data_IF_257395011117
#
_entry.id   IF_257395011117
#
_cell.length_a   1.000
_cell.length_b   1.000
_cell.length_c   1.000
_cell.angle_alpha   90.00
_cell.angle_beta   90.00
_cell.angle_gamma   90.00
#
_symmetry.space_group_name_H-M   'P 1'
#
loop_
_entity.id
_entity.type
_entity.pdbx_description
1 polymer ?
#
# COMPACT_ATOMS: atom_id res chain seq x y z
N UNK A 1 -6.88 9.08 -20.02
CA UNK A 1 -8.69 9.28 -20.08
C UNK A 1 -8.95 8.90 -18.64
N UNK A 2 -9.50 10.30 -17.65
CA UNK A 2 -10.04 10.30 -16.79
C UNK A 2 -11.41 9.66 -17.15
N UNK A 3 -11.77 8.63 -16.66
CA UNK A 3 -13.18 8.68 -16.25
C UNK A 3 -13.34 8.27 -14.69
N UNK A 4 -14.03 9.40 -14.27
CA UNK A 4 -14.21 9.56 -13.12
C UNK A 4 -16.35 9.06 -13.03
N UNK A 5 -16.63 8.14 -12.14
CA UNK A 5 -17.65 7.97 -12.19
C UNK A 5 -18.49 7.76 -11.02
N UNK A 6 -18.66 8.72 -9.98
CA UNK A 6 -19.77 9.02 -8.68
C UNK A 6 -20.45 8.01 -8.24
N UNK A 7 -19.86 7.24 -7.68
CA UNK A 7 -20.63 6.19 -6.82
C UNK A 7 -20.92 6.31 -5.41
N UNK A 8 -22.17 6.39 -5.44
CA UNK A 8 -23.09 6.48 -3.58
C UNK A 8 -22.65 5.56 -3.10
N UNK A 9 -22.21 5.95 -1.60
CA UNK A 9 -22.22 5.18 -0.49
C UNK A 9 -20.18 4.85 -0.15
N UNK A 10 -19.50 5.99 0.37
CA UNK A 10 -18.52 5.39 1.41
C UNK A 10 -17.28 4.92 0.01
N UNK A 11 -17.49 4.75 -1.52
CA UNK A 11 -16.41 4.48 -1.78
C UNK A 11 -14.92 5.27 -2.14
N UNK A 12 -14.17 4.47 -1.74
CA UNK A 12 -12.56 5.35 -1.60
C UNK A 12 -12.47 5.21 -2.66
N UNK A 13 -12.01 6.36 -3.68
CA UNK A 13 -11.60 5.85 -5.06
C UNK A 13 -10.31 5.29 -5.12
N UNK A 14 -10.27 4.15 -5.96
CA UNK A 14 -8.68 4.06 -5.95
C UNK A 14 -8.31 4.21 -7.48
N UNK A 15 -7.01 4.88 -7.19
CA UNK A 15 -6.14 5.36 -8.73
C UNK A 15 -5.04 4.29 -8.50
N UNK A 16 -5.38 3.56 -10.06
CA UNK A 16 -4.41 2.67 -10.77
C UNK A 16 -3.58 3.28 -11.14
N UNK A 17 -2.13 3.47 -10.75
CA UNK A 17 -1.17 4.06 -11.43
C UNK A 17 -0.25 2.64 -12.26
N UNK A 18 -0.43 3.07 -13.15
CA UNK A 18 0.17 1.87 -14.50
C UNK A 18 1.45 1.86 -14.32
N UNK A 19 1.96 2.98 -14.42
CA UNK A 19 3.62 3.22 -14.46
C UNK A 19 4.19 3.81 -13.37
N UNK A 20 4.58 3.01 -12.37
CA UNK A 20 6.39 3.27 -11.79
C UNK A 20 6.17 4.03 -10.52
N UNK A 21 5.46 4.89 -10.51
CA UNK A 21 5.67 6.04 -10.08
C UNK A 21 4.38 6.87 -8.98
N UNK A 22 4.58 6.70 -7.87
CA UNK A 22 3.59 7.78 -7.30
C UNK A 22 3.38 8.98 -7.29
N UNK A 23 2.26 9.27 -7.26
CA UNK A 23 1.60 10.60 -7.94
C UNK A 23 2.79 11.62 -7.06
N UNK A 24 2.91 12.67 -8.34
CA UNK A 24 4.07 13.60 -7.89
C UNK A 24 3.35 14.79 -7.92
N UNK A 25 3.22 15.95 -6.92
CA UNK A 25 2.88 16.52 -6.65
C UNK A 25 1.91 16.58 -5.40
N UNK A 26 1.39 15.98 -5.01
CA UNK A 26 0.66 15.56 -4.28
C UNK A 26 0.69 16.43 -2.80
N UNK A 27 -0.24 16.58 -1.80
CA UNK A 27 0.37 17.33 -0.20
C UNK A 27 1.20 16.19 0.29
N UNK A 28 1.39 16.46 1.13
CA UNK A 28 2.41 15.73 2.45
C UNK A 28 1.59 14.70 2.73
N UNK A 29 1.45 13.60 3.10
CA UNK A 29 0.86 12.84 3.76
C UNK A 29 0.88 11.49 4.41
N UNK A 30 0.25 10.48 5.07
CA UNK A 30 0.76 9.22 5.53
C UNK A 30 0.50 8.05 4.43
N UNK A 31 1.73 7.70 4.41
CA UNK A 31 1.79 6.65 3.49
C UNK A 31 1.82 5.16 4.38
N UNK A 32 0.91 4.72 3.86
CA UNK A 32 0.55 3.02 4.29
C UNK A 32 1.28 1.97 3.48
N UNK A 33 1.88 1.24 3.72
CA UNK A 33 2.24 -0.13 2.64
C UNK A 33 1.48 -1.04 3.14
N UNK A 34 0.60 -2.02 2.35
CA UNK A 34 -0.40 -3.08 2.74
C UNK A 34 -0.31 -4.00 1.45
N UNK A 35 -0.30 -5.04 2.22
CA UNK A 35 0.11 -6.21 1.23
C UNK A 35 -1.21 -8.05 1.40
N UNK A 36 -1.81 -7.04 2.43
CA UNK A 36 -2.69 -7.67 3.03
C UNK A 36 -2.86 -8.64 4.54
N UNK A 37 -1.77 -8.90 4.39
CA UNK A 37 -0.89 -9.35 5.54
C UNK A 37 -1.68 -8.62 7.03
N UNK A 38 -1.92 -10.06 7.91
CA UNK A 38 -2.35 -8.80 9.07
C UNK A 38 -1.18 -7.72 9.67
N UNK A 39 -0.01 -8.11 9.84
CA UNK A 39 1.07 -6.97 10.04
C UNK A 39 0.57 -5.71 9.46
N UNK A 40 0.17 -5.53 7.97
CA UNK A 40 -0.45 -4.67 6.76
C UNK A 40 -1.53 -4.30 7.26
N UNK A 41 -2.37 -4.98 7.83
CA UNK A 41 -4.14 -4.29 8.16
C UNK A 41 -3.67 -3.46 9.72
N UNK A 42 -2.85 -3.79 10.54
CA UNK A 42 -2.71 -3.21 11.91
C UNK A 42 -1.91 -2.21 11.31
N UNK A 43 -0.64 -1.67 10.53
CA UNK A 43 -0.19 -0.57 10.00
C UNK A 43 -1.20 -0.12 9.38
N UNK A 44 -1.95 -0.94 8.91
CA UNK A 44 -3.28 0.45 8.07
C UNK A 44 -4.37 0.97 9.10
N UNK A 45 -4.39 0.46 10.07
CA UNK A 45 -5.23 1.07 11.12
C UNK A 45 -4.28 2.09 12.03
N UNK A 46 -2.94 1.72 12.01
CA UNK A 46 -2.43 2.84 12.85
C UNK A 46 -1.76 4.01 12.24
N UNK A 47 -1.63 3.91 10.34
CA UNK A 47 -1.81 4.68 9.54
C UNK A 47 -3.19 5.85 9.59
N UNK A 48 -4.18 5.49 9.72
CA UNK A 48 -5.54 5.98 9.52
C UNK A 48 -5.66 7.06 11.30
N UNK A 49 -4.99 6.49 12.18
CA UNK A 49 -4.87 6.84 13.57
C UNK A 49 -3.83 8.63 13.22
N UNK A 50 -2.66 7.84 12.39
CA UNK A 50 -1.69 9.03 12.54
C UNK A 50 -2.28 9.97 11.40
N UNK A 51 -3.09 9.64 10.34
CA UNK A 51 -3.24 10.66 9.47
C UNK A 51 -4.86 11.16 10.37
N UNK A 52 -5.67 10.78 11.25
CA UNK A 52 -6.16 11.86 11.91
C UNK A 52 -5.87 12.77 12.58
N UNK A 53 -4.85 12.33 13.60
CA UNK A 53 -4.24 13.25 14.70
C UNK A 53 -3.29 14.36 13.82
N UNK A 54 -2.67 14.09 12.78
CA UNK A 54 -2.21 15.07 12.33
C UNK A 54 -2.81 16.14 11.12
N UNK A 55 -4.65 15.53 10.92
CA UNK A 55 -5.11 16.05 9.96
C UNK A 55 -4.51 16.30 8.92
N UNK A 56 -3.95 14.90 7.91
CA UNK A 56 -3.10 14.65 7.20
C UNK A 56 -4.22 13.62 5.71
N UNK A 57 -3.92 13.74 4.50
CA UNK A 57 -4.12 12.72 3.81
C UNK A 57 -3.73 11.55 3.86
N UNK A 58 -4.26 10.26 3.77
CA UNK A 58 -3.62 8.87 3.77
C UNK A 58 -3.52 8.49 2.98
N UNK A 59 -2.35 8.05 1.89
CA UNK A 59 -2.24 7.14 0.59
C UNK A 59 -1.78 5.98 1.12
N UNK A 60 -2.75 4.86 0.87
CA UNK A 60 -2.50 3.15 0.93
C UNK A 60 -1.91 2.59 -0.21
N UNK A 61 -0.64 2.28 -0.23
CA UNK A 61 -0.09 1.47 -1.63
C UNK A 61 0.12 0.38 -0.81
N UNK A 62 -0.67 -0.29 -2.16
CA UNK A 62 0.35 -1.70 -2.68
C UNK A 62 0.92 -2.15 -3.71
N UNK A 63 2.06 -2.69 -3.72
CA UNK A 63 3.04 -3.03 -4.91
C UNK A 63 2.61 -4.21 -5.50
N UNK A 64 2.49 -4.30 -6.72
CA UNK A 64 2.64 -5.55 -7.90
C UNK A 64 3.74 -5.65 -8.46
N UNK A 65 4.65 -6.75 -8.19
CA UNK A 65 6.22 -7.22 -8.98
C UNK A 65 5.55 -8.36 -9.88
N UNK A 66 5.66 -7.48 -11.18
CA UNK A 66 5.68 -8.54 -11.67
C UNK A 66 6.42 -9.39 -12.62
N UNK A 67 6.38 -10.65 -12.19
CA UNK A 67 7.22 -11.69 -12.80
C UNK A 67 8.85 -11.16 -13.33
N UNK A 68 9.87 -12.04 -12.80
CA UNK A 68 11.35 -11.55 -13.75
C UNK A 68 10.89 -11.72 -15.31
N UNK A 69 11.59 -10.26 -15.75
CA UNK A 69 11.59 -10.69 -17.28
C UNK A 69 12.88 -11.61 -17.90
N UNK A 70 11.66 -12.62 -18.63
CA UNK A 70 11.98 -13.75 -18.94
C UNK A 70 11.46 -14.55 -20.08
N UNK A 71 10.27 -13.51 -20.36
CA UNK A 71 9.45 -14.68 -21.41
C UNK A 71 9.65 -14.46 -22.82
N UNK A 72 9.57 -15.83 -23.38
CA UNK A 72 9.52 -16.10 -24.84
C UNK A 72 9.23 -14.93 -25.68
N UNK A 73 9.47 -14.19 -26.92
CA UNK A 73 9.13 -13.97 -27.63
C UNK A 73 7.62 -14.41 -28.39
N UNK A 74 6.57 -13.86 -28.09
CA UNK A 74 5.51 -14.17 -28.42
C UNK A 74 4.37 -14.32 -27.15
N UNK A 75 4.80 -14.25 -26.19
CA UNK A 75 4.09 -14.06 -25.44
C UNK A 75 3.46 -12.94 -24.81
N UNK A 76 3.80 -11.74 -25.19
CA UNK A 76 3.57 -10.07 -24.55
C UNK A 76 2.39 -10.12 -23.94
N UNK A 77 1.07 -10.33 -25.09
CA UNK A 77 -0.18 -10.56 -24.69
C UNK A 77 -0.63 -11.18 -23.77
N UNK A 78 -0.16 -12.80 -23.53
CA UNK A 78 -0.95 -13.02 -22.49
C UNK A 78 0.36 -12.62 -21.30
N UNK A 79 1.21 -12.23 -20.94
CA UNK A 79 1.89 -11.57 -19.91
C UNK A 79 1.18 -10.40 -19.43
N UNK A 80 0.47 -9.37 -20.56
CA UNK A 80 -0.45 -7.79 -20.62
C UNK A 80 -1.79 -8.52 -19.23
N UNK A 81 -2.39 -9.25 -20.06
CA UNK A 81 -3.28 -9.60 -19.60
C UNK A 81 -3.38 -10.44 -18.18
N UNK A 82 -2.16 -11.09 -17.88
CA UNK A 82 -1.96 -11.53 -16.30
C UNK A 82 -1.30 -10.67 -15.31
N UNK A 83 -0.88 -9.69 -16.14
CA UNK A 83 -0.65 -8.35 -15.12
C UNK A 83 -1.68 -7.67 -15.21
N UNK A 84 -2.66 -7.01 -15.65
CA UNK A 84 -4.29 -6.41 -15.55
C UNK A 84 -5.02 -7.39 -14.58
N UNK A 85 -5.29 -8.23 -14.87
CA UNK A 85 -5.63 -9.22 -13.92
C UNK A 85 -4.85 -9.11 -12.39
N UNK A 86 -3.88 -9.65 -12.25
CA UNK A 86 -3.57 -9.18 -11.13
C UNK A 86 -3.06 -8.09 -10.38
N UNK A 87 -3.35 -6.60 -11.18
CA UNK A 87 -3.80 -5.27 -10.71
C UNK A 87 -4.65 -5.05 -10.36
N UNK A 88 -5.69 -5.79 -11.01
CA UNK A 88 -7.17 -5.42 -10.86
C UNK A 88 -7.39 -6.18 -9.32
N UNK A 89 -6.93 -7.66 -9.59
CA UNK A 89 -7.52 -8.32 -8.09
C UNK A 89 -6.76 -7.59 -6.75
N UNK A 90 -5.52 -7.12 -6.73
CA UNK A 90 -4.58 -6.44 -5.83
C UNK A 90 -5.65 -5.34 -5.51
N UNK A 91 -6.33 -4.69 -6.81
CA UNK A 91 -6.94 -3.37 -5.78
C UNK A 91 -8.10 -4.07 -5.01
N UNK A 92 -8.86 -4.71 -5.35
CA UNK A 92 -10.01 -5.63 -4.86
C UNK A 92 -9.37 -5.83 -3.24
N UNK A 93 -8.34 -6.59 -3.34
CA UNK A 93 -7.62 -7.28 -2.04
C UNK A 93 -7.31 -5.74 -0.95
N UNK A 94 -7.12 -4.49 -1.80
CA UNK A 94 -6.64 -3.45 -1.11
C UNK A 94 -7.91 -2.51 -0.77
N UNK A 95 -9.26 -2.95 -1.18
CA UNK A 95 -10.50 -2.30 -0.77
C UNK A 95 -10.75 -3.24 0.36
N UNK A 96 -10.86 -4.91 0.51
CA UNK A 96 -11.23 -5.86 1.35
C UNK A 96 -10.53 -5.23 2.48
N UNK A 97 -9.13 -4.99 2.16
CA UNK A 97 -8.51 -4.55 3.44
C UNK A 97 -8.81 -3.37 4.20
N UNK A 98 -8.79 -2.55 3.80
CA UNK A 98 -9.33 -1.08 3.96
C UNK A 98 -10.65 -0.95 4.68
N UNK A 99 -11.46 -1.95 3.65
CA UNK A 99 -12.73 -2.28 4.83
C UNK A 99 -13.13 -3.42 5.58
N UNK A 100 -11.89 -4.28 5.90
CA UNK A 100 -12.08 -4.64 7.07
C UNK A 100 -11.60 -4.07 8.45
N UNK A 101 -10.41 -3.10 7.81
CA UNK A 101 -10.11 -2.54 9.26
C UNK A 101 -11.09 -1.00 9.79
N UNK A 102 -11.31 -0.18 8.76
CA UNK A 102 -12.33 0.32 9.17
C UNK A 102 -13.67 -0.52 10.24
N UNK A 103 -14.01 -1.28 9.15
CA UNK A 103 -15.18 -2.32 10.40
C UNK A 103 -14.68 -2.33 11.67
N UNK A 104 -13.72 -2.61 12.05
CA UNK A 104 -12.87 -3.19 13.22
C UNK A 104 -12.82 -1.46 14.13
N UNK A 105 -12.50 -0.28 13.84
CA UNK A 105 -12.30 0.95 14.62
C UNK A 105 -13.69 1.31 15.23
N UNK A 106 -13.28 1.96 16.76
CA UNK A 106 -14.32 2.40 17.34
C UNK A 106 -14.60 3.24 16.59
N UNK A 107 -14.65 4.33 15.71
CA UNK A 107 -15.18 5.18 14.39
C UNK A 107 -14.92 5.03 12.83
N UNK A 108 -15.52 5.08 12.34
CA UNK A 108 -15.05 5.24 10.66
C UNK A 108 -14.13 6.12 10.65
N UNK A 109 -12.75 5.86 9.68
CA UNK A 109 -12.34 6.63 9.19
C UNK A 109 -12.60 7.87 8.52
N UNK A 110 -12.47 9.54 8.81
CA UNK A 110 -13.08 10.35 8.17
C UNK A 110 -12.56 11.13 7.61
N UNK A 111 -11.38 10.88 7.78
CA UNK A 111 -10.07 11.59 6.57
C UNK A 111 -10.37 11.23 4.91
N UNK A 112 -9.43 12.25 4.39
CA UNK A 112 -9.00 11.78 3.14
C UNK A 112 -8.36 10.65 2.64
N UNK A 113 -8.79 9.72 2.37
CA UNK A 113 -7.96 8.69 1.64
C UNK A 113 -7.87 8.08 0.12
N UNK A 114 -6.88 7.65 -0.19
CA UNK A 114 -6.55 7.38 -1.63
C UNK A 114 -5.70 5.72 -1.59
N UNK A 115 -6.16 4.92 -2.34
CA UNK A 115 -5.93 3.72 -2.58
C UNK A 115 -4.68 3.49 -3.92
N UNK A 116 -3.71 3.27 -4.04
CA UNK A 116 -2.43 2.88 -5.15
C UNK A 116 -2.44 1.59 -5.22
N UNK A 117 -2.35 0.79 -6.40
CA UNK A 117 -1.51 -0.30 -6.96
C UNK A 117 -0.60 0.36 -8.02
N UNK A 118 0.91 -0.32 -7.67
CA UNK A 118 1.89 0.32 -8.55
C UNK A 118 2.50 -1.54 -9.10
N UNK A 119 2.71 -0.89 -9.66
CA UNK A 119 3.85 -2.24 -10.88
C UNK A 119 5.49 -1.84 -10.22
N UNK A 120 6.22 -2.52 -9.58
CA UNK A 120 7.45 -2.31 -9.66
C UNK A 120 8.44 -3.43 -8.38
N UNK A 121 9.38 -3.41 -7.76
CA UNK A 121 9.81 -3.30 -6.88
C UNK A 121 9.33 -2.93 -5.73
N UNK A 122 9.11 -3.43 -4.57
CA UNK A 122 8.61 -3.30 -3.53
C UNK A 122 9.29 -2.00 -2.56
N UNK A 123 10.57 -2.33 -2.53
CA UNK A 123 11.52 -1.48 -1.86
C UNK A 123 11.52 -0.56 -2.27
N UNK A 124 11.71 -0.56 -3.74
CA UNK A 124 12.11 0.69 -5.07
C UNK A 124 11.00 1.57 -4.73
N UNK A 125 9.47 1.44 -4.69
CA UNK A 125 8.41 2.07 -5.03
C UNK A 125 8.40 2.98 -3.60
N UNK A 126 8.35 1.57 -2.51
CA UNK A 126 7.87 2.34 -1.45
C UNK A 126 9.39 3.17 -0.70
N UNK A 127 10.43 3.59 -1.27
CA UNK A 127 11.44 4.11 -1.02
C UNK A 127 11.46 4.98 -2.18
N UNK A 128 10.83 5.61 -3.31
CA UNK A 128 10.45 6.45 -4.52
C UNK A 128 9.00 7.81 -3.58
N UNK A 129 8.30 6.47 -2.88
CA UNK A 129 6.87 6.70 -2.67
C UNK A 129 7.18 8.05 -1.30
N UNK A 130 8.21 7.35 -0.56
CA UNK A 130 8.67 7.71 0.65
C UNK A 130 9.07 9.38 0.47
N UNK A 131 9.36 9.35 -0.81
CA UNK A 131 9.67 11.44 -0.84
C UNK A 131 8.65 12.23 -0.42
N UNK A 132 8.95 13.25 0.02
CA UNK A 132 7.73 14.15 0.94
C UNK A 132 6.82 14.12 0.97
N UNK A 133 6.73 12.29 2.02
CA UNK A 133 5.85 11.81 2.94
C UNK A 133 5.92 12.73 4.78
N UNK A 134 4.67 12.65 4.98
CA UNK A 134 4.74 13.06 6.75
C UNK A 134 5.49 11.57 7.22
N UNK A 135 4.83 10.98 7.25
CA UNK A 135 5.36 9.56 7.82
C UNK A 135 5.18 8.46 6.52
N UNK A 136 5.73 7.16 6.79
CA UNK A 136 6.03 5.83 6.27
C UNK A 136 5.19 4.94 7.26
N UNK A 137 3.97 4.10 7.09
CA UNK A 137 3.32 3.50 8.25
C UNK A 137 3.78 2.22 7.45
N UNK A 138 4.50 0.55 8.23
CA UNK A 138 4.74 -0.52 8.07
C UNK A 138 4.23 -1.46 8.93
N UNK A 139 4.17 -2.55 8.52
CA UNK A 139 4.37 -4.13 9.27
C UNK A 139 5.69 -4.38 9.57
N UNK A 140 5.78 -5.16 10.87
CA UNK A 140 7.21 -5.35 10.90
C UNK A 140 7.11 -6.59 9.59
N UNK A 141 6.57 -7.57 9.53
CA UNK A 141 6.70 -8.16 8.41
C UNK A 141 5.43 -8.40 7.65
N UNK A 142 5.63 -8.73 6.35
CA UNK A 142 4.01 -9.34 5.26
C UNK A 142 4.36 -10.77 5.43
N UNK A 143 3.86 -10.85 3.58
CA UNK A 143 3.46 -12.50 3.55
C UNK A 143 4.58 -13.23 3.48
N UNK A 144 5.79 -12.51 3.29
CA UNK A 144 6.84 -13.80 2.94
C UNK A 144 7.67 -13.97 4.12
N UNK A 145 7.57 -13.44 5.07
CA UNK A 145 8.64 -13.45 6.38
C UNK A 145 8.97 -14.94 6.92
N UNK A 146 10.56 -15.23 7.27
CA UNK A 146 10.72 -15.63 8.44
C UNK A 146 10.48 -15.40 9.66
N UNK A 147 9.79 -16.98 10.27
CA UNK A 147 9.19 -16.57 11.99
C UNK A 147 10.34 -15.70 12.81
N UNK A 148 11.35 -15.93 12.99
CA UNK A 148 12.52 -15.93 13.79
C UNK A 148 12.91 -14.65 13.67
N UNK A 149 12.50 -13.55 12.29
CA UNK A 149 13.66 -12.32 12.17
C UNK A 149 12.88 -11.39 13.28
N UNK A 150 13.02 -10.01 13.61
CA UNK A 150 12.26 -9.24 14.53
C UNK A 150 11.74 -8.26 12.88
N UNK A 151 12.07 -7.89 11.78
CA UNK A 151 11.98 -7.33 10.91
C UNK A 151 11.79 -7.96 9.73
N UNK A 152 10.81 -8.02 9.06
CA UNK A 152 10.95 -8.47 7.20
C UNK A 152 11.89 -7.61 6.52
N UNK A 153 12.48 -8.14 5.33
CA UNK A 153 12.91 -7.22 4.34
C UNK A 153 13.24 -6.11 3.69
N UNK A 154 11.39 -5.63 3.78
CA UNK A 154 10.59 -4.22 3.48
C UNK A 154 10.93 -3.83 4.49
N UNK A 155 10.66 -3.62 5.58
CA UNK A 155 10.29 -3.12 6.90
C UNK A 155 11.88 -2.59 7.52
N UNK A 156 12.76 -3.77 7.40
CA UNK A 156 14.17 -3.57 7.22
C UNK A 156 14.97 -2.28 6.19
N UNK A 157 14.65 -2.59 5.54
CA UNK A 157 15.29 -1.71 3.99
C UNK A 157 14.76 -0.25 4.46
N UNK A 158 13.44 -0.08 4.68
CA UNK A 158 12.88 1.12 4.74
C UNK A 158 13.05 1.74 6.31
N UNK A 159 13.02 1.13 6.93
CA UNK A 159 13.69 1.95 8.25
C UNK A 159 15.28 2.25 7.78
N UNK A 160 16.16 1.99 7.39
CA UNK A 160 17.33 2.20 6.47
C UNK A 160 17.85 4.01 5.83
N UNK A 161 16.81 3.74 4.76
CA UNK A 161 16.90 4.17 3.50
C UNK A 161 15.58 5.19 2.91
N UNK A 162 14.08 5.18 3.70
CA UNK A 162 13.59 5.79 3.12
C UNK A 162 13.66 7.41 3.38
N UNK A 163 12.95 8.32 2.70
CA UNK A 163 13.00 9.85 2.83
C UNK A 163 12.14 10.40 4.38
N UNK A 164 11.11 9.83 4.64
CA UNK A 164 10.83 10.32 5.55
C UNK A 164 10.90 9.51 6.86
N UNK A 165 9.97 9.68 7.85
CA UNK A 165 9.71 9.01 9.11
C UNK A 165 9.31 7.74 8.84
N UNK A 166 9.92 6.48 9.58
CA UNK A 166 9.13 5.03 9.34
C UNK A 166 8.55 4.76 10.69
N UNK A 167 7.03 4.41 10.69
CA UNK A 167 6.94 3.96 12.10
C UNK A 167 6.51 2.46 11.14
N UNK A 168 7.13 1.43 11.98
CA UNK A 168 6.75 0.33 12.33
C UNK A 168 6.27 -0.35 13.34
N UNK A 169 4.90 -0.90 12.35
CA UNK A 169 3.73 -1.41 13.85
C UNK A 169 4.21 -2.99 13.95
N UNK A 170 4.14 -3.75 15.09
CA UNK A 170 4.22 -4.53 15.38
C UNK A 170 2.86 -5.33 15.01
N UNK A 171 2.57 -6.56 14.95
CA UNK A 171 1.08 -7.49 14.92
C UNK A 171 1.56 -7.81 16.50
N UNK A 172 -0.11 -7.58 17.47
CA UNK A 172 -0.32 -8.28 18.71
C UNK A 172 0.53 -9.60 18.66
N UNK A 173 0.83 -10.03 19.56
CA UNK A 173 1.22 -11.21 19.73
C UNK A 173 -0.46 -12.36 19.54
N UNK A 174 0.00 -13.88 18.85
CA UNK A 174 -0.96 -14.67 18.33
C UNK A 174 -1.76 -15.01 20.07
N UNK A 175 -2.76 -14.96 20.39
CA UNK A 175 -3.55 -15.27 21.48
C UNK A 175 -3.28 -16.90 21.86
#
# INVERSE_FOLDING_TARGET
>A
VAGGSAGRDGDVPVVLSVLGRPPTGRPAGVLAACDGSDGSLWALDRAMTEAELFGLPLYVLAVVNPAPAGYPPGMAELVQESVETLVESTADGLRRSVTAVQRQRPAPYAGRMSLHVVLGNVIEVLLEASTRQHTLVVGTRGNGGFPRLLLGSVSSALVHHAACPVLVVPAPPAG
#
